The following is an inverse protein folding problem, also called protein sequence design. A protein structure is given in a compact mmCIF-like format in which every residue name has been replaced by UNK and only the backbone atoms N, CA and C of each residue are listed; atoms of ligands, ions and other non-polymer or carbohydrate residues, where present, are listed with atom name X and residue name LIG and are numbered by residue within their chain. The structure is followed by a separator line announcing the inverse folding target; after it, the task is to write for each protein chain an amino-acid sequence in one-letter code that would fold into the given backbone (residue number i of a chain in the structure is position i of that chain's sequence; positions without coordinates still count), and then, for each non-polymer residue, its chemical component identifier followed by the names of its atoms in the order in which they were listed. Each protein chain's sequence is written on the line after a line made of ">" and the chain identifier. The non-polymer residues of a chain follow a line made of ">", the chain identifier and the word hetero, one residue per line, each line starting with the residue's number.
data_IF_469974699534
#
_entry.id   IF_469974699534
#
_cell.length_a   1.000
_cell.length_b   1.000
_cell.length_c   1.000
_cell.angle_alpha   90.00
_cell.angle_beta   90.00
_cell.angle_gamma   90.00
#
_symmetry.space_group_name_H-M   'P 1'
#
loop_
_entity.id
_entity.type
_entity.pdbx_description
1 polymer ?
#
# COMPACT_ATOMS: atom_id res chain seq x y z
N UNK A 1 23.00 -11.70 24.54
CA UNK A 1 22.12 -13.15 24.83
C UNK A 1 21.17 -12.79 23.14
N UNK A 2 21.61 -13.51 22.52
CA UNK A 2 21.06 -13.88 21.20
C UNK A 2 20.06 -14.55 20.94
N UNK A 3 18.61 -14.20 21.31
CA UNK A 3 17.77 -14.68 21.51
C UNK A 3 17.32 -15.66 20.18
N UNK A 4 17.45 -16.67 20.19
CA UNK A 4 17.32 -18.01 18.99
C UNK A 4 15.17 -17.82 18.73
N UNK A 5 14.54 -17.44 19.58
CA UNK A 5 13.41 -17.12 19.46
C UNK A 5 12.90 -15.87 18.14
N UNK A 6 13.53 -14.79 18.33
CA UNK A 6 13.65 -13.67 17.66
C UNK A 6 14.76 -14.06 15.73
N UNK A 7 15.63 -15.31 16.07
CA UNK A 7 16.18 -15.82 14.58
C UNK A 7 15.18 -16.56 13.55
N UNK A 8 14.08 -17.06 14.72
CA UNK A 8 12.79 -18.28 14.06
C UNK A 8 11.83 -17.66 13.80
N UNK A 9 11.88 -16.71 13.91
CA UNK A 9 10.31 -15.33 13.76
C UNK A 9 10.75 -14.72 12.60
N UNK A 10 11.98 -14.15 12.56
CA UNK A 10 12.37 -13.51 11.13
C UNK A 10 12.53 -14.39 9.91
N UNK A 11 12.76 -15.35 10.42
CA UNK A 11 12.75 -17.03 9.14
C UNK A 11 12.00 -17.06 8.30
N UNK A 12 10.75 -17.07 9.45
CA UNK A 12 9.38 -17.66 9.18
C UNK A 12 8.49 -17.09 8.75
N UNK A 13 8.38 -15.54 9.02
CA UNK A 13 8.05 -14.70 8.47
C UNK A 13 8.33 -13.79 7.00
N UNK A 14 9.82 -14.28 6.64
CA UNK A 14 10.17 -14.02 5.41
C UNK A 14 9.50 -14.93 4.36
N UNK A 15 9.14 -16.60 4.86
CA UNK A 15 8.99 -17.79 4.20
C UNK A 15 7.11 -17.06 3.59
N UNK A 16 6.62 -16.74 5.25
CA UNK A 16 5.11 -16.43 4.48
C UNK A 16 4.74 -15.16 3.59
N UNK A 17 5.80 -13.98 4.15
CA UNK A 17 5.73 -12.67 2.72
C UNK A 17 5.89 -13.37 1.70
N UNK A 18 7.02 -14.43 1.45
CA UNK A 18 7.34 -14.88 -0.29
C UNK A 18 6.01 -15.77 -0.71
N UNK A 19 6.02 -16.61 0.03
CA UNK A 19 4.42 -17.43 -0.16
C UNK A 19 3.41 -15.95 -0.18
N UNK A 20 2.97 -15.40 0.26
CA UNK A 20 1.67 -14.21 0.10
C UNK A 20 2.33 -13.66 -1.26
N UNK A 21 3.34 -13.19 -1.52
CA UNK A 21 4.21 -12.58 -2.56
C UNK A 21 3.45 -13.19 -4.29
N UNK A 22 4.45 -14.81 -3.90
CA UNK A 22 4.19 -15.79 -4.87
C UNK A 22 2.39 -15.68 -5.54
N UNK A 23 1.67 -16.05 -4.27
CA UNK A 23 -0.26 -15.63 -4.66
C UNK A 23 -0.40 -14.59 -5.22
N UNK A 24 0.20 -13.59 -4.82
CA UNK A 24 -0.59 -11.98 -5.45
C UNK A 24 -0.06 -11.63 -6.78
N UNK A 25 1.14 -12.54 -6.76
CA UNK A 25 2.15 -11.74 -8.45
C UNK A 25 1.23 -11.96 -9.44
N UNK A 26 0.52 -13.11 -10.14
CA UNK A 26 -0.25 -13.16 -11.10
C UNK A 26 -1.05 -12.16 -11.34
N UNK A 27 -1.96 -11.57 -10.06
CA UNK A 27 -2.72 -10.42 -10.07
C UNK A 27 -2.11 -9.41 -10.47
N UNK A 28 -0.95 -8.81 -9.99
CA UNK A 28 -0.09 -7.78 -9.71
C UNK A 28 0.17 -7.83 -11.48
N UNK A 29 1.08 -8.83 -12.23
CA UNK A 29 1.21 -8.57 -13.63
C UNK A 29 0.07 -8.73 -14.21
N UNK A 30 -0.94 -8.80 -14.21
CA UNK A 30 -2.10 -8.90 -15.17
C UNK A 30 -2.37 -7.67 -15.34
N UNK A 31 -2.60 -6.81 -13.58
CA UNK A 31 -3.26 -5.04 -13.54
C UNK A 31 -1.73 -4.43 -14.04
N UNK A 32 -0.73 -4.47 -13.93
CA UNK A 32 0.68 -3.85 -14.33
C UNK A 32 0.65 -3.85 -16.22
N UNK A 33 0.14 -4.97 -16.52
CA UNK A 33 0.24 -5.17 -18.13
C UNK A 33 -1.36 -4.48 -18.62
N UNK A 34 -2.15 -4.23 -18.22
CA UNK A 34 -2.95 -3.29 -18.18
C UNK A 34 -2.98 -1.77 -18.45
N UNK A 35 -2.54 -1.80 -17.01
CA UNK A 35 -1.90 0.05 -16.77
C UNK A 35 -0.74 -0.05 -17.78
N UNK A 36 0.50 -0.47 -18.17
CA UNK A 36 1.00 -0.24 -18.44
C UNK A 36 0.63 0.12 -20.31
N UNK A 37 -0.25 -0.41 -20.75
CA UNK A 37 -1.16 -0.73 -21.81
C UNK A 37 -1.77 0.39 -22.35
N UNK A 38 -2.17 0.95 -21.57
CA UNK A 38 -3.34 2.44 -21.21
C UNK A 38 -2.09 3.86 -21.67
N UNK A 39 -0.75 3.67 -20.21
CA UNK A 39 0.19 4.48 -20.21
C UNK A 39 1.10 4.63 -21.83
N UNK A 40 1.44 3.37 -22.47
CA UNK A 40 1.38 3.72 -23.65
C UNK A 40 0.68 4.27 -24.66
N UNK A 41 -0.28 4.13 -24.58
CA UNK A 41 -1.30 5.17 -25.17
C UNK A 41 -1.00 6.72 -24.83
N UNK A 42 -0.93 6.83 -23.82
CA UNK A 42 -1.02 8.14 -23.05
C UNK A 42 1.30 8.52 -23.43
N UNK A 43 1.83 7.85 -23.44
CA UNK A 43 3.13 8.65 -23.15
C UNK A 43 4.05 7.49 -24.64
N UNK A 44 3.69 7.39 -25.90
CA UNK A 44 3.90 7.38 -26.91
C UNK A 44 5.57 7.10 -27.30
N UNK A 45 6.10 5.97 -27.09
CA UNK A 45 8.05 6.38 -27.26
C UNK A 45 8.61 5.85 -25.69
N UNK A 46 7.85 6.39 -24.80
CA UNK A 46 8.38 6.11 -23.27
C UNK A 46 7.66 5.07 -22.46
N UNK A 47 6.94 4.48 -22.92
CA UNK A 47 6.29 3.15 -22.56
C UNK A 47 6.10 1.76 -22.93
N UNK A 48 6.82 1.10 -23.19
CA UNK A 48 6.90 -0.19 -24.40
C UNK A 48 6.17 -0.93 -23.48
N UNK A 49 5.89 -1.81 -24.47
CA UNK A 49 4.56 -3.16 -23.90
C UNK A 49 4.97 -4.58 -23.44
N UNK A 50 6.81 -4.59 -23.16
CA UNK A 50 7.45 -5.86 -22.43
C UNK A 50 8.53 -5.25 -21.29
N UNK A 51 8.50 -3.79 -21.06
CA UNK A 51 9.47 -3.41 -20.58
C UNK A 51 8.82 -2.77 -19.16
N UNK A 52 9.52 -2.71 -18.13
CA UNK A 52 9.24 -2.05 -17.02
C UNK A 52 8.77 -0.40 -17.00
N UNK A 53 7.33 -0.23 -16.43
CA UNK A 53 7.31 1.10 -16.76
C UNK A 53 8.02 2.30 -15.79
N UNK A 54 8.23 3.50 -16.24
CA UNK A 54 9.18 5.01 -16.19
C UNK A 54 8.22 4.95 -14.81
N UNK A 55 9.09 5.07 -13.43
CA UNK A 55 8.65 5.12 -12.60
C UNK A 55 8.04 6.65 -12.17
N UNK A 56 8.45 7.64 -12.75
CA UNK A 56 8.28 9.16 -13.21
C UNK A 56 6.95 9.56 -13.87
N UNK A 57 6.54 8.47 -14.52
CA UNK A 57 5.46 9.04 -15.34
C UNK A 57 4.01 8.45 -14.47
N UNK A 58 4.51 7.74 -13.28
CA UNK A 58 3.78 7.41 -11.77
C UNK A 58 2.72 7.95 -11.54
N UNK A 59 3.00 9.31 -11.79
CA UNK A 59 2.72 10.66 -10.34
C UNK A 59 3.08 10.53 -8.67
N UNK A 60 3.84 9.17 -8.27
CA UNK A 60 4.17 8.58 -7.42
C UNK A 60 5.73 8.26 -7.62
N UNK A 61 7.11 8.69 -6.69
CA UNK A 61 8.08 8.73 -6.43
C UNK A 61 8.70 7.61 -6.73
N UNK A 62 7.51 6.72 -6.23
CA UNK A 62 8.29 5.23 -6.03
C UNK A 62 7.31 4.35 -6.77
N UNK A 63 6.54 4.57 -7.13
CA UNK A 63 5.24 3.82 -8.34
C UNK A 63 4.51 2.95 -7.41
N UNK A 64 4.16 3.19 -5.97
CA UNK A 64 3.67 2.32 -4.90
C UNK A 64 2.12 2.53 -4.81
N UNK A 65 1.50 3.68 -5.50
CA UNK A 65 0.47 3.89 -5.94
C UNK A 65 0.42 4.85 -7.14
N UNK A 66 -0.69 4.86 -8.02
CA UNK A 66 -1.00 5.44 -9.40
C UNK A 66 -2.46 5.90 -9.77
N UNK A 67 -2.92 6.27 -8.57
CA UNK A 67 -4.20 6.93 -8.60
C UNK A 67 -4.55 8.01 -9.36
N UNK A 68 -3.27 9.07 -9.38
CA UNK A 68 -3.26 10.15 -10.02
C UNK A 68 -3.33 10.21 -11.75
N UNK A 69 -3.15 8.42 -12.12
CA UNK A 69 -3.50 8.24 -13.36
C UNK A 69 -4.79 8.29 -13.62
N UNK A 70 -5.64 8.06 -12.89
CA UNK A 70 -7.32 7.08 -12.54
C UNK A 70 -7.88 7.99 -14.33
N UNK A 71 -7.93 9.14 -14.25
CA UNK A 71 -8.52 9.70 -14.96
C UNK A 71 -8.48 9.58 -16.72
N UNK A 72 -7.02 9.06 -16.50
CA UNK A 72 -6.32 8.78 -18.17
C UNK A 72 -6.08 7.26 -18.45
N UNK A 73 -5.92 6.16 -17.16
CA UNK A 73 -5.62 4.93 -17.50
C UNK A 73 -7.35 3.84 -17.31
N UNK A 74 -8.26 4.37 -16.05
CA UNK A 74 -9.70 3.86 -16.61
C UNK A 74 -10.05 3.23 -17.93
N UNK A 75 -10.71 1.99 -17.32
CA UNK A 75 -11.71 1.32 -18.95
C UNK A 75 -12.86 2.31 -18.97
N UNK A 76 -13.58 2.14 -19.99
CA UNK A 76 -14.86 2.63 -20.13
C UNK A 76 -15.35 4.07 -20.23
N UNK A 77 -14.37 4.92 -21.00
CA UNK A 77 -14.34 6.27 -20.79
C UNK A 77 -15.74 6.70 -20.95
N UNK A 78 -16.95 6.24 -21.45
CA UNK A 78 -18.30 6.56 -21.19
C UNK A 78 -18.73 6.80 -19.88
N UNK A 79 -18.31 5.59 -19.10
CA UNK A 79 -18.66 5.32 -17.58
C UNK A 79 -17.74 6.35 -16.69
N UNK A 80 -18.78 7.51 -16.16
CA UNK A 80 -17.95 8.65 -14.78
C UNK A 80 -17.44 7.24 -14.03
N UNK A 81 -16.10 7.93 -13.52
CA UNK A 81 -15.19 7.40 -12.57
C UNK A 81 -16.14 7.73 -11.04
N UNK A 82 -15.50 7.12 -9.52
CA UNK A 82 -16.15 7.14 -8.89
C UNK A 82 -15.00 8.60 -8.04
N UNK A 83 -15.83 9.73 -8.27
CA UNK A 83 -15.22 10.72 -8.01
C UNK A 83 -16.24 12.18 -6.70
N UNK A 84 -16.06 11.65 -4.75
CA UNK A 84 -16.72 12.13 -4.27
C UNK A 84 -16.40 13.66 -4.21
N UNK A 85 -15.43 14.18 -4.90
CA UNK A 85 -15.41 15.74 -4.60
C UNK A 85 -16.28 16.68 -4.56
N UNK A 86 -16.97 16.49 -6.14
CA UNK A 86 -17.73 17.23 -6.34
C UNK A 86 -19.19 17.12 -5.63
N UNK A 87 -19.73 15.59 -5.48
CA UNK A 87 -20.76 15.32 -4.08
C UNK A 87 -20.83 16.25 -3.13
N UNK A 88 -19.53 15.58 -2.24
CA UNK A 88 -19.16 16.58 -1.09
C UNK A 88 -19.34 17.95 -0.78
N UNK A 89 -18.89 18.59 -1.65
CA UNK A 89 -19.27 19.86 -2.22
C UNK A 89 -20.46 20.40 -2.07
N UNK A 90 -21.47 19.36 -3.42
CA UNK A 90 -22.89 19.59 -3.25
C UNK A 90 -23.64 19.59 -2.16
N UNK A 91 -23.15 18.92 -0.98
CA UNK A 91 -23.98 18.87 0.13
C UNK A 91 -23.23 19.37 1.63
N UNK A 92 -22.34 20.07 1.08
CA UNK A 92 -21.67 21.35 2.01
C UNK A 92 -21.15 20.41 2.87
N UNK A 93 -19.84 19.50 2.26
CA UNK A 93 -19.02 19.13 3.57
C UNK A 93 -17.93 19.99 3.57
N UNK A 94 -17.61 20.03 4.99
CA UNK A 94 -16.50 20.72 5.72
C UNK A 94 -15.46 19.77 5.97
N UNK A 95 -13.77 19.38 6.39
CA UNK A 95 -13.08 18.69 6.56
C UNK A 95 -13.83 18.02 8.10
N UNK A 96 -14.10 18.61 8.95
CA UNK A 96 -14.82 18.47 10.00
C UNK A 96 -15.90 17.23 9.96
N UNK A 97 -16.46 17.27 8.76
CA UNK A 97 -18.16 16.92 8.40
C UNK A 97 -17.33 15.71 8.16
N UNK A 98 -16.51 15.41 7.74
CA UNK A 98 -15.43 13.98 6.89
C UNK A 98 -15.18 12.93 8.00
N UNK A 99 -14.88 13.66 9.49
CA UNK A 99 -15.04 12.74 10.32
C UNK A 99 -15.70 12.49 11.00
N UNK A 100 -16.97 13.36 11.03
CA UNK A 100 -18.23 13.20 11.70
C UNK A 100 -18.75 11.83 10.73
N UNK A 101 -18.70 11.59 9.49
CA UNK A 101 -19.48 10.60 9.01
C UNK A 101 -18.69 9.37 9.42
N UNK A 102 -17.11 9.41 9.16
CA UNK A 102 -16.40 8.44 10.26
C UNK A 102 -16.56 7.65 11.20
N UNK A 103 -17.05 8.45 12.15
CA UNK A 103 -17.10 8.28 13.51
C UNK A 103 -18.85 7.92 13.53
N UNK A 104 -19.83 8.01 12.59
CA UNK A 104 -21.31 7.82 12.66
C UNK A 104 -21.57 5.86 11.76
N UNK A 105 -20.44 5.99 10.96
CA UNK A 105 -19.92 4.91 10.66
C UNK A 105 -19.59 3.77 11.79
N UNK A 106 -18.57 3.89 12.80
CA UNK A 106 -18.00 3.30 13.80
C UNK A 106 -19.32 2.78 14.78
N UNK A 107 -19.98 4.40 14.71
CA UNK A 107 -21.44 3.83 15.89
C UNK A 107 -22.33 3.13 15.18
N UNK A 108 -22.60 3.39 14.18
CA UNK A 108 -23.30 2.40 13.49
C UNK A 108 -23.14 0.71 13.15
N UNK A 109 -21.75 0.63 13.52
CA UNK A 109 -21.11 -0.78 14.58
C UNK A 109 -21.55 -1.35 15.44
N UNK A 110 -21.86 0.01 16.69
CA UNK A 110 -21.98 -0.48 17.94
C UNK A 110 -20.50 -0.52 18.57
N UNK A 111 -19.61 0.62 17.79
CA UNK A 111 -18.41 0.91 18.46
C UNK A 111 -18.48 2.32 19.53
N UNK A 112 -17.15 2.52 19.93
CA UNK A 112 -17.61 3.29 20.71
C UNK A 112 -17.38 4.70 20.17
N UNK A 113 -18.69 5.81 20.20
CA UNK A 113 -18.27 7.33 19.59
C UNK A 113 -17.08 8.32 20.26
N UNK A 114 -16.39 8.87 19.09
CA UNK A 114 -14.91 9.38 19.82
C UNK A 114 -15.66 10.68 20.89
N UNK A 115 -14.90 10.63 21.92
CA UNK A 115 -14.99 11.90 23.20
C UNK A 115 -15.05 13.53 22.64
N UNK A 116 -15.56 13.83 23.61
CA UNK A 116 -15.42 15.73 23.00
C UNK A 116 -14.26 16.26 22.82
N UNK A 117 -13.31 15.96 23.69
CA UNK A 117 -11.63 15.89 23.44
C UNK A 117 -11.27 15.75 22.03
N UNK A 118 -11.48 14.65 21.15
CA UNK A 118 -11.14 14.83 20.10
C UNK A 118 -11.83 14.85 19.49
N UNK A 119 -12.97 16.44 19.41
CA UNK A 119 -13.14 17.57 18.77
C UNK A 119 -12.77 18.30 18.86
N UNK A 120 -12.52 18.38 20.24
CA UNK A 120 -11.71 20.44 20.68
C UNK A 120 -10.49 20.40 20.08
N UNK A 121 -9.61 19.18 20.33
CA UNK A 121 -8.09 19.02 20.66
C UNK A 121 -7.58 18.42 19.38
N UNK A 122 -8.05 17.65 18.52
CA UNK A 122 -7.58 17.59 17.32
C UNK A 122 -7.76 18.47 15.99
N UNK A 123 -6.14 18.08 14.99
CA UNK A 123 -6.15 19.39 14.30
C UNK A 123 -6.85 18.78 12.47
N UNK A 124 -8.45 19.01 12.01
CA UNK A 124 -8.76 18.12 11.25
C UNK A 124 -8.41 18.90 9.57
N UNK A 125 -7.99 20.38 9.31
CA UNK A 125 -7.52 20.97 8.43
C UNK A 125 -6.13 22.00 9.33
N UNK A 126 -5.31 22.32 7.90
CA UNK A 126 -4.26 22.99 7.97
C UNK A 126 -4.78 24.28 8.94
N UNK A 127 -3.75 24.64 10.11
CA UNK A 127 -4.00 26.00 10.80
C UNK A 127 -3.16 27.40 9.76
N UNK A 128 -3.62 28.21 8.98
CA UNK A 128 -3.05 29.38 8.40
C UNK A 128 -1.60 29.64 9.22
N UNK A 129 -0.72 30.16 8.29
CA UNK A 129 0.35 30.88 9.01
C UNK A 129 1.39 29.98 10.00
N UNK A 130 1.20 28.41 10.03
CA UNK A 130 1.71 27.86 11.36
C UNK A 130 2.29 26.41 10.46
N UNK A 131 3.84 26.37 10.63
CA UNK A 131 4.27 25.12 10.15
C UNK A 131 3.59 23.59 11.22
N UNK A 132 3.38 22.84 9.69
CA UNK A 132 3.08 21.63 10.94
C UNK A 132 2.87 20.23 9.70
N UNK A 133 3.59 19.47 9.84
CA UNK A 133 3.74 17.56 9.63
C UNK A 133 2.19 17.82 9.05
N UNK A 134 2.02 17.77 8.01
CA UNK A 134 0.61 17.48 7.20
C UNK A 134 0.44 15.84 7.12
N UNK A 135 1.26 15.11 7.56
CA UNK A 135 1.02 13.59 6.80
C UNK A 135 -0.13 13.09 8.31
N UNK A 136 -1.14 12.71 8.15
CA UNK A 136 -2.19 11.92 8.78
C UNK A 136 -1.93 11.34 9.77
N UNK A 137 -1.85 11.47 11.30
CA UNK A 137 -1.39 10.32 12.20
C UNK A 137 -2.65 10.99 13.53
N UNK A 138 -3.02 9.37 13.60
CA UNK A 138 -3.76 9.25 15.17
C UNK A 138 -2.79 9.02 16.07
N UNK A 139 -3.64 9.37 17.62
CA UNK A 139 -2.52 9.75 18.58
C UNK A 139 -3.66 8.69 19.70
N UNK A 140 -2.84 8.38 20.87
CA UNK A 140 -3.23 7.68 21.55
C UNK A 140 -2.43 8.54 22.92
N UNK A 141 -3.50 9.64 23.82
CA UNK A 141 -2.27 10.27 24.41
C UNK A 141 -2.36 9.65 26.03
N UNK A 142 -2.28 8.41 25.80
CA UNK A 142 -2.49 7.62 27.35
C UNK A 142 -3.48 7.99 28.08
N UNK A 143 -4.21 8.81 28.66
CA UNK A 143 -5.23 9.49 29.18
C UNK A 143 -6.75 8.69 29.04
N UNK A 144 -7.70 8.47 29.68
CA UNK A 144 -8.68 7.78 29.66
C UNK A 144 -9.50 9.13 28.89
N UNK A 145 -9.93 8.56 27.44
CA UNK A 145 -10.60 9.86 26.22
C UNK A 145 -10.16 10.35 25.95
N UNK A 146 -8.31 10.61 26.04
CA UNK A 146 -8.09 11.09 24.97
C UNK A 146 -7.10 10.98 23.64
N UNK A 147 -7.91 10.88 22.89
CA UNK A 147 -7.20 10.17 21.79
C UNK A 147 -7.86 11.53 20.35
N UNK A 148 -6.50 11.72 19.56
CA UNK A 148 -6.87 12.99 18.61
C UNK A 148 -5.69 13.00 17.22
N UNK A 149 -6.44 13.63 16.37
CA UNK A 149 -6.03 13.13 15.03
C UNK A 149 -5.26 14.29 14.74
N UNK A 150 -4.39 14.54 14.11
CA UNK A 150 -3.45 15.46 12.72
C UNK A 150 -3.59 15.55 11.72
N UNK A 151 -4.42 15.74 10.83
CA UNK A 151 -4.28 15.42 9.35
C UNK A 151 -4.79 17.17 9.01
N UNK A 152 -4.25 17.38 7.35
CA UNK A 152 -4.57 18.41 6.66
C UNK A 152 -5.48 18.16 5.61
N UNK A 153 -6.66 17.83 6.30
CA UNK A 153 -7.79 17.08 5.20
C UNK A 153 -8.34 18.38 4.31
N UNK A 154 -8.49 17.72 3.01
CA UNK A 154 -9.52 18.44 2.23
C UNK A 154 -10.28 17.76 1.41
N UNK A 155 -11.09 18.44 1.01
CA UNK A 155 -12.52 17.77 0.55
C UNK A 155 -12.42 16.68 -1.00
N UNK A 156 -11.86 15.51 -0.78
CA UNK A 156 -11.48 14.66 -2.01
C UNK A 156 -11.38 13.51 -1.48
N UNK A 157 -11.98 12.47 -2.71
CA UNK A 157 -12.25 11.02 -2.20
C UNK A 157 -11.03 10.66 -1.56
N UNK A 158 -9.49 10.48 -2.19
CA UNK A 158 -8.67 9.93 -1.36
C UNK A 158 -8.53 10.43 0.29
N UNK A 159 -8.90 11.44 0.87
CA UNK A 159 -9.07 12.20 2.29
C UNK A 159 -10.17 11.91 2.81
N UNK A 160 -11.51 11.22 2.28
CA UNK A 160 -12.33 10.56 2.71
C UNK A 160 -12.16 9.24 2.77
N UNK A 161 -11.48 8.61 1.83
CA UNK A 161 -10.49 7.17 2.34
C UNK A 161 -10.01 7.13 3.88
N UNK A 162 -8.95 8.34 3.60
CA UNK A 162 -7.82 8.33 4.54
C UNK A 162 -8.41 8.57 5.99
N UNK A 163 -9.04 9.87 5.90
CA UNK A 163 -9.69 9.82 7.40
C UNK A 163 -10.79 8.45 8.05
N UNK A 164 -11.30 7.67 7.49
CA UNK A 164 -11.68 6.54 7.84
C UNK A 164 -10.84 5.82 8.23
N UNK A 165 -9.20 5.25 7.55
CA UNK A 165 -8.20 4.72 7.76
C UNK A 165 -7.41 4.90 9.37
N UNK A 166 -7.97 6.52 9.61
CA UNK A 166 -7.28 7.00 10.71
C UNK A 166 -8.12 6.81 12.15
N UNK A 167 -9.45 6.87 11.69
CA UNK A 167 -10.16 6.42 12.66
C UNK A 167 -10.43 5.37 13.15
N UNK A 168 -9.81 4.33 12.58
CA UNK A 168 -9.80 2.79 12.68
C UNK A 168 -8.89 2.60 13.74
N UNK A 169 -7.81 3.62 13.41
CA UNK A 169 -6.28 3.58 14.46
C UNK A 169 -7.32 4.07 15.93
N UNK A 170 -8.10 5.67 15.88
CA UNK A 170 -8.32 6.14 17.25
C UNK A 170 -9.30 5.11 17.79
N UNK A 171 -10.64 4.04 16.62
CA UNK A 171 -11.11 3.34 17.36
C UNK A 171 -10.32 1.98 18.08
N UNK A 172 -9.09 1.53 17.62
CA UNK A 172 -8.36 0.76 17.79
C UNK A 172 -7.81 1.54 19.88
N UNK A 173 -7.08 2.90 19.68
CA UNK A 173 -7.26 3.24 20.98
C UNK A 173 -8.50 3.01 22.27
N UNK A 174 -9.48 3.69 21.70
CA UNK A 174 -10.29 3.50 22.34
C UNK A 174 -11.47 2.06 22.94
N UNK A 175 -11.16 1.07 22.00
CA UNK A 175 -11.44 0.27 22.78
C UNK A 175 -10.60 -0.89 23.38
N UNK A 176 -8.88 -0.91 23.50
CA UNK A 176 -8.17 -1.50 24.28
C UNK A 176 -7.52 -0.69 25.65
N UNK A 177 -8.04 0.70 25.39
CA UNK A 177 -7.89 1.85 26.79
C UNK A 177 -8.01 1.30 28.31
N UNK A 178 -8.68 -0.11 28.39
CA UNK A 178 -8.93 -0.62 29.56
C UNK A 178 -7.84 -1.65 29.60
N UNK A 179 -7.05 -2.14 28.82
CA UNK A 179 -5.44 -2.83 29.25
C UNK A 179 -4.78 -2.09 30.08
N UNK A 180 -3.90 -2.87 30.88
CA UNK A 180 -2.48 -2.46 31.51
C UNK A 180 -2.01 -1.46 30.06
N UNK A 181 -0.67 -0.76 30.49
CA UNK A 181 -0.19 0.30 29.58
C UNK A 181 0.72 -0.29 28.33
N UNK A 182 1.15 -1.48 29.27
CA UNK A 182 2.27 -2.51 28.12
C UNK A 182 1.04 -3.25 26.98
N UNK A 183 -0.14 -3.42 27.25
CA UNK A 183 -1.03 -4.05 26.20
C UNK A 183 -1.74 -3.53 25.38
N UNK A 184 -1.69 -1.73 25.41
CA UNK A 184 -2.37 -0.65 24.29
C UNK A 184 -1.51 -0.31 23.39
N UNK A 185 -1.34 -1.20 22.53
CA UNK A 185 -0.36 -1.37 21.43
C UNK A 185 -1.12 -3.01 20.71
N UNK A 186 -0.75 -2.55 19.44
CA UNK A 186 -1.29 -3.35 17.88
C UNK A 186 -0.35 -5.02 18.41
N UNK A 187 -1.20 -6.21 18.31
CA UNK A 187 -0.32 -7.33 18.59
C UNK A 187 0.70 -7.55 17.68
N UNK A 188 0.45 -7.01 16.46
CA UNK A 188 1.31 -7.18 15.49
C UNK A 188 1.30 -6.00 14.46
N UNK A 189 2.73 -5.30 13.88
CA UNK A 189 2.46 -3.87 12.86
C UNK A 189 1.44 -3.78 12.05
N UNK A 190 1.57 -5.21 11.43
CA UNK A 190 -0.16 -5.27 10.51
C UNK A 190 -1.16 -5.11 10.61
N UNK A 191 -1.14 -5.33 12.20
CA UNK A 191 -3.20 -5.05 12.73
C UNK A 191 -3.30 -4.07 12.44
N UNK A 192 -2.83 -3.10 13.04
CA UNK A 192 -3.02 -1.39 13.38
C UNK A 192 -3.10 -1.12 11.88
N UNK A 193 -2.22 -1.39 10.76
CA UNK A 193 -2.43 -0.74 9.19
C UNK A 193 -3.88 -1.48 8.85
N UNK A 194 -3.90 -2.77 8.89
CA UNK A 194 -4.92 -3.36 8.26
C UNK A 194 -6.56 -3.31 8.79
N UNK A 195 -6.45 -2.88 9.89
CA UNK A 195 -7.86 -2.60 10.72
C UNK A 195 -8.70 -0.90 9.51
N UNK A 196 -7.71 -0.23 9.89
CA UNK A 196 -8.36 1.48 9.23
C UNK A 196 -8.29 1.14 8.15
N UNK A 197 -7.58 0.45 7.07
CA UNK A 197 -7.60 -0.08 6.07
C UNK A 197 -9.09 -0.99 5.23
N UNK A 198 -9.27 -2.16 6.23
CA UNK A 198 -10.46 -2.81 5.99
C UNK A 198 -11.55 -2.16 6.52
N UNK A 199 -11.66 -0.94 6.92
CA UNK A 199 -12.88 -0.23 7.40
C UNK A 199 -13.09 0.58 5.85
N UNK A 200 -11.86 1.37 5.61
CA UNK A 200 -12.15 2.09 4.51
C UNK A 200 -12.15 1.58 3.12
N UNK A 201 -12.27 -0.10 3.11
CA UNK A 201 -12.72 -0.89 2.05
C UNK A 201 -14.37 -0.69 2.35
N UNK A 202 -15.02 -1.06 3.26
CA UNK A 202 -16.23 -1.09 3.47
C UNK A 202 -16.88 0.27 3.04
N UNK A 203 -16.37 1.56 3.44
CA UNK A 203 -16.76 3.08 3.54
C UNK A 203 -16.23 3.73 2.12
N UNK A 204 -15.47 2.81 1.08
CA UNK A 204 -15.08 3.33 0.26
C UNK A 204 -16.28 2.32 -1.28
N UNK A 205 -17.08 1.35 -0.45
CA UNK A 205 -17.81 0.44 -1.42
C UNK A 205 -18.96 0.77 -2.35
N UNK A 206 -19.07 0.79 -3.47
CA UNK A 206 -20.07 1.44 -4.26
C UNK A 206 -21.36 1.44 -3.77
N UNK A 207 -21.73 0.48 -3.01
CA UNK A 207 -23.02 0.28 -1.73
C UNK A 207 -23.09 1.30 -0.93
N UNK A 208 -22.10 1.33 -0.17
CA UNK A 208 -22.28 1.97 1.12
C UNK A 208 -22.06 4.01 0.40
N UNK A 209 -21.17 4.29 -0.62
CA UNK A 209 -21.36 5.57 -1.15
C UNK A 209 -22.92 6.18 -1.28
N UNK A 210 -23.12 4.69 -2.24
CA UNK A 210 -24.63 5.30 -2.59
C UNK A 210 -25.64 5.76 -1.49
N UNK A 211 -25.50 4.73 -0.28
CA UNK A 211 -26.70 4.63 0.40
C UNK A 211 -26.01 6.33 1.68
N UNK A 212 -25.31 6.72 1.73
CA UNK A 212 -25.00 8.30 2.43
C UNK A 212 -25.40 9.38 1.21
N UNK A 213 -25.39 8.86 -0.27
CA UNK A 213 -25.59 9.59 -1.47
C UNK A 213 -24.68 10.32 -1.87
N UNK A 214 -23.40 9.65 -1.75
CA UNK A 214 -22.20 10.50 -2.56
C UNK A 214 -21.65 9.77 -3.76
N UNK A 215 -22.35 9.01 -4.02
CA UNK A 215 -22.46 7.89 -5.14
C UNK A 215 -23.80 8.22 -5.92
N UNK A 216 -23.89 8.85 -7.08
CA UNK A 216 -25.31 9.20 -7.76
C UNK A 216 -25.07 7.80 -9.18
N UNK A 217 -26.16 7.50 -9.69
CA UNK A 217 -26.23 6.85 -11.08
C UNK A 217 -24.97 5.97 -11.31
N UNK A 218 -24.49 5.27 -10.35
CA UNK A 218 -24.16 3.93 -9.97
C UNK A 218 -25.10 2.61 -10.89
N UNK A 219 -25.03 1.97 -11.41
CA UNK A 219 -25.92 1.05 -11.96
C UNK A 219 -25.43 -0.75 -11.26
N UNK A 220 -23.88 -0.57 -10.77
CA UNK A 220 -23.56 -1.73 -10.25
C UNK A 220 -23.45 -2.96 -11.52
N UNK A 221 -23.30 -2.25 -12.96
CA UNK A 221 -23.45 -2.74 -14.22
C UNK A 221 -21.76 -3.95 -14.24
N UNK A 222 -21.50 -4.77 -15.11
CA UNK A 222 -20.28 -5.37 -15.45
C UNK A 222 -19.27 -4.20 -15.66
N UNK A 223 -19.47 -3.22 -16.59
CA UNK A 223 -18.53 -2.13 -16.49
C UNK A 223 -18.32 -1.15 -15.60
N UNK A 224 -19.15 -0.72 -14.59
CA UNK A 224 -19.03 0.22 -13.31
C UNK A 224 -18.33 -0.65 -12.94
N UNK A 225 -18.43 -2.30 -12.25
CA UNK A 225 -17.80 -2.78 -11.22
C UNK A 225 -16.42 -3.06 -11.49
N UNK A 226 -15.83 -3.34 -12.99
CA UNK A 226 -14.26 -3.48 -13.33
C UNK A 226 -13.66 -2.18 -13.21
N UNK A 227 -14.48 -0.99 -13.66
CA UNK A 227 -13.92 0.27 -13.58
C UNK A 227 -13.50 0.67 -12.07
N UNK A 228 -14.65 0.10 -11.24
CA UNK A 228 -14.26 0.70 -9.90
C UNK A 228 -13.10 -0.63 -9.21
N UNK A 229 -13.00 -1.71 -9.41
CA UNK A 229 -11.91 -2.61 -9.18
C UNK A 229 -10.18 -2.25 -10.02
N UNK A 230 -10.26 -1.53 -11.03
CA UNK A 230 -9.54 -0.93 -12.08
C UNK A 230 -8.42 -0.16 -10.85
N UNK A 231 -9.93 0.77 -10.31
CA UNK A 231 -9.49 2.54 -9.33
C UNK A 231 -8.95 1.63 -8.35
N UNK A 232 -9.34 0.52 -7.47
CA UNK A 232 -8.97 -0.35 -6.25
C UNK A 232 -7.63 -0.80 -6.84
N UNK A 233 -7.10 -0.95 -7.98
CA UNK A 233 -6.25 -2.09 -8.09
C UNK A 233 -4.84 -1.14 -8.57
N UNK A 234 -5.39 0.49 -9.11
CA UNK A 234 -4.25 1.33 -8.98
C UNK A 234 -3.97 1.77 -7.91
N UNK A 235 -4.82 1.91 -6.77
CA UNK A 235 -4.51 2.41 -5.28
C UNK A 235 -3.59 1.23 -4.43
N UNK A 236 -3.98 0.06 -4.95
CA UNK A 236 -3.97 -0.72 -3.79
C UNK A 236 -2.88 -2.17 -4.19
N UNK A 237 -2.79 -2.74 -5.46
CA UNK A 237 -1.71 -3.55 -6.17
C UNK A 237 0.06 -3.05 -6.27
N UNK A 238 -0.23 -2.34 -6.25
CA UNK A 238 1.39 -1.79 -6.91
C UNK A 238 1.97 -1.61 -5.40
N UNK A 239 1.64 -0.91 -4.09
CA UNK A 239 2.23 -1.15 -2.73
C UNK A 239 2.97 -2.56 -2.55
N UNK A 240 2.05 -3.46 -2.60
CA UNK A 240 2.97 -4.84 -1.97
C UNK A 240 3.79 -5.28 -2.70
N UNK A 241 4.37 -5.12 -3.98
CA UNK A 241 5.18 -5.49 -4.58
C UNK A 241 6.52 -4.61 -3.95
N UNK A 242 6.36 -3.25 -4.62
CA UNK A 242 7.38 -1.97 -3.87
C UNK A 242 7.63 -2.38 -2.31
N UNK A 243 6.67 -2.77 -1.60
CA UNK A 243 6.98 -3.15 -0.10
C UNK A 243 7.90 -4.19 0.27
N UNK A 244 7.18 -4.93 -0.51
CA UNK A 244 8.20 -6.58 -0.40
C UNK A 244 9.81 -6.63 -1.07
N UNK A 245 9.97 -5.33 -2.74
CA UNK A 245 11.48 -5.05 -2.76
C UNK A 245 12.03 -4.45 -2.40
N UNK A 246 11.57 -3.40 -1.12
CA UNK A 246 11.76 -2.39 -0.46
C UNK A 246 12.76 -3.27 0.85
N UNK A 247 11.56 -4.20 1.61
CA UNK A 247 12.70 -5.24 2.61
C UNK A 247 13.19 -5.93 2.15
N UNK A 248 13.25 -6.52 1.51
CA UNK A 248 14.28 -7.50 0.48
C UNK A 248 15.52 -6.94 0.44
N UNK A 249 15.40 -5.68 -0.01
CA UNK A 249 16.67 -4.85 -0.18
C UNK A 249 17.38 -4.57 1.37
N UNK A 250 16.91 -3.82 2.18
CA UNK A 250 17.02 -3.94 3.31
C UNK A 250 17.83 -4.93 4.39
N UNK A 251 16.80 -5.90 4.37
CA UNK A 251 17.13 -7.38 4.62
C UNK A 251 18.84 -7.82 4.46
N UNK A 252 18.68 -7.50 2.79
CA UNK A 252 20.14 -7.85 2.04
C UNK A 252 21.29 -7.18 2.34
N UNK A 253 20.88 -5.93 3.09
CA UNK A 253 21.89 -4.91 3.52
C UNK A 253 22.16 -5.02 4.82
N UNK A 254 21.30 -5.07 5.56
CA UNK A 254 21.36 -5.45 7.27
C UNK A 254 22.38 -6.89 7.32
N UNK A 255 22.22 -8.11 6.14
CA UNK A 255 22.59 -9.18 6.75
C UNK A 255 24.58 -9.22 5.77
N UNK A 256 24.38 -7.71 4.91
CA UNK A 256 25.79 -8.46 4.19
C UNK A 256 25.75 -8.48 2.81
N UNK A 257 24.65 -8.94 2.44
CA UNK A 257 24.76 -9.72 1.39
C UNK A 257 24.68 -8.85 0.04
N UNK A 258 24.44 -7.25 0.66
CA UNK A 258 23.99 -6.27 -0.20
C UNK A 258 25.44 -5.17 0.04
N UNK A 259 26.38 -4.99 -0.78
CA UNK A 259 27.96 -4.20 0.14
C UNK A 259 27.05 -2.21 -0.38
N UNK A 260 27.96 -1.46 -0.06
CA UNK A 260 27.48 -0.27 0.06
C UNK A 260 27.69 -0.13 -1.47
N UNK A 261 28.55 -0.39 -2.39
CA UNK A 261 29.26 -0.20 -3.71
C UNK A 261 28.23 -0.99 -4.87
N UNK A 262 27.04 -1.55 -4.14
CA UNK A 262 25.60 -1.89 -5.21
C UNK A 262 24.22 -1.56 -4.80
N UNK A 263 24.41 -0.98 -3.24
CA UNK A 263 23.00 -0.20 -2.74
C UNK A 263 22.11 -0.16 -3.97
N UNK A 264 22.50 1.00 -4.68
CA UNK A 264 21.56 2.14 -5.96
C UNK A 264 21.17 0.69 -7.19
N UNK A 265 21.98 -0.46 -7.32
CA UNK A 265 21.92 -1.03 -8.34
C UNK A 265 21.07 -2.27 -7.86
N UNK A 266 21.09 -2.68 -6.70
CA UNK A 266 20.39 -3.73 -6.39
C UNK A 266 18.94 -3.58 -6.00
N UNK A 267 18.71 -2.18 -5.44
CA UNK A 267 17.57 -1.35 -5.19
C UNK A 267 16.74 -1.22 -6.67
N UNK A 268 17.59 -1.04 -7.72
CA UNK A 268 16.93 -1.12 -9.22
C UNK A 268 16.36 -2.07 -9.44
N UNK A 269 17.90 -3.07 -9.68
CA UNK A 269 16.77 -4.91 -10.07
C UNK A 269 15.56 -5.30 -9.12
N UNK A 270 15.88 -4.99 -7.71
CA UNK A 270 14.19 -5.70 -6.94
C UNK A 270 12.90 -4.79 -7.28
N UNK A 271 13.30 -3.28 -7.44
CA UNK A 271 12.30 -2.73 -8.15
C UNK A 271 11.89 -3.45 -9.50
N UNK A 272 12.75 -3.29 -10.07
CA UNK A 272 12.36 -4.19 -11.63
C UNK A 272 11.59 -5.08 -11.53
N UNK A 273 12.27 -6.12 -10.65
CA UNK A 273 11.72 -8.21 -11.14
C UNK A 273 10.17 -8.13 -10.46
N UNK A 274 10.70 -6.78 -9.35
CA UNK A 274 8.75 -7.13 -8.43
C UNK A 274 7.58 -6.03 -8.74
N UNK A 275 8.18 -5.06 -8.51
CA UNK A 275 7.27 -4.40 -9.09
C UNK A 275 6.78 -3.65 -10.85
N UNK A 276 8.11 -4.10 -11.51
CA UNK A 276 7.86 -3.53 -13.09
C UNK A 276 8.36 -2.48 -13.40
N UNK A 277 8.88 -1.48 -12.30
CA UNK A 277 9.67 -0.13 -12.63
C UNK A 277 11.15 0.19 -13.15
N UNK A 278 11.12 0.89 -13.42
CA UNK A 278 12.64 1.58 -13.87
C UNK A 278 12.85 2.93 -13.73
N UNK A 279 14.23 3.46 -13.59
CA UNK A 279 14.28 4.26 -13.40
C UNK A 279 14.37 5.42 -14.28
N UNK A 280 13.65 6.68 -14.70
CA UNK A 280 14.16 7.49 -15.80
C UNK A 280 15.03 7.94 -16.66
N UNK A 281 15.88 7.18 -15.55
CA UNK A 281 17.48 7.52 -16.07
C UNK A 281 18.48 6.23 -15.62
N UNK A 282 19.72 6.25 -16.22
CA UNK A 282 20.67 4.96 -15.77
C UNK A 282 20.97 5.96 -14.52
N UNK A 283 20.77 5.09 -13.63
CA UNK A 283 21.53 5.30 -11.99
C UNK A 283 22.75 4.56 -11.65
N UNK A 284 23.76 4.95 -11.44
CA UNK A 284 25.03 4.69 -10.40
C UNK A 284 25.12 4.73 -9.54
N UNK A 285 26.12 4.21 -8.35
CA UNK A 285 26.17 3.98 -6.88
C UNK A 285 26.69 5.22 -6.41
N UNK A 286 26.66 6.78 -7.24
CA UNK A 286 26.45 7.87 -6.98
C UNK A 286 25.21 8.31 -6.19
N UNK A 287 24.39 7.34 -6.65
CA UNK A 287 23.11 8.36 -6.00
C UNK A 287 22.62 7.16 -4.92
N UNK A 288 21.96 7.31 -3.98
CA UNK A 288 20.95 6.59 -2.83
C UNK A 288 19.16 6.55 -2.76
N UNK A 289 19.03 6.03 -4.43
CA UNK A 289 17.67 6.44 -4.55
C UNK A 289 16.62 5.95 -3.21
N UNK A 290 16.80 4.78 -2.89
CA UNK A 290 16.21 4.17 -1.85
C UNK A 290 15.93 5.00 -0.46
N UNK A 291 17.32 5.80 -0.12
CA UNK A 291 17.23 7.09 1.10
C UNK A 291 16.29 8.11 0.98
N UNK A 292 15.75 8.23 -0.34
CA UNK A 292 14.45 9.10 -0.34
C UNK A 292 13.02 9.03 -0.26
N UNK A 293 13.22 7.30 0.59
CA UNK A 293 11.96 6.92 1.18
C UNK A 293 11.73 7.38 2.71
N UNK A 294 11.16 7.60 3.04
CA UNK A 294 11.09 8.25 4.57
C UNK A 294 11.68 7.19 5.63
N UNK A 295 10.89 5.98 5.09
CA UNK A 295 10.97 4.44 5.64
C UNK A 295 12.36 4.03 5.86
N UNK A 296 13.66 4.60 4.89
CA UNK A 296 14.54 4.11 4.69
C UNK A 296 15.67 5.34 5.90
N UNK A 297 15.29 6.39 5.35
CA UNK A 297 15.81 7.10 6.08
C UNK A 297 15.74 7.55 7.95
N UNK A 298 14.73 6.94 7.95
CA UNK A 298 14.41 6.94 9.38
C UNK A 298 14.43 5.46 10.04
N UNK A 299 14.88 4.87 9.53
CA UNK A 299 15.13 2.85 9.58
C UNK A 299 14.07 2.77 10.52
N UNK A 300 12.33 2.66 9.82
CA UNK A 300 11.06 1.93 9.92
C UNK A 300 10.80 0.91 9.07
N UNK A 301 10.64 -0.02 9.69
CA UNK A 301 10.33 -1.47 8.58
C UNK A 301 9.57 -1.06 8.10
N UNK A 302 9.34 -1.92 7.15
CA UNK A 302 8.02 -1.25 5.90
C UNK A 302 7.08 -2.70 4.89
N UNK A 303 7.49 -3.60 5.73
CA UNK A 303 7.19 -5.31 5.54
C UNK A 303 5.49 -5.24 6.02
N UNK A 304 5.22 -4.21 7.15
CA UNK A 304 3.87 -4.28 8.30
C UNK A 304 2.74 -3.68 6.98
N UNK A 305 3.92 -2.90 5.85
CA UNK A 305 2.49 -2.35 4.93
C UNK A 305 2.22 -3.20 4.10
N UNK A 306 2.99 -4.54 3.73
CA UNK A 306 2.58 -5.58 2.87
C UNK A 306 1.91 -6.74 3.61
N UNK A 307 2.06 -6.95 4.57
CA UNK A 307 0.98 -7.89 5.57
C UNK A 307 -0.06 -7.24 5.73
N UNK A 308 -0.23 -5.67 5.99
CA UNK A 308 -1.51 -5.02 6.41
C UNK A 308 -2.48 -4.81 4.80
N UNK A 309 -1.60 -5.23 3.97
CA UNK A 309 -2.36 -5.21 2.86
C UNK A 309 -2.64 -6.44 2.63
N UNK A 310 -2.43 -7.07 2.76
CA UNK A 310 -2.79 -9.01 2.52
C UNK A 310 -3.87 -8.86 4.02
N UNK A 311 -3.57 -8.64 5.02
CA UNK A 311 -4.62 -9.15 6.36
C UNK A 311 -5.73 -8.07 5.97
N UNK A 312 -5.76 -6.79 5.99
CA UNK A 312 -7.23 -5.66 5.52
C UNK A 312 -8.46 -6.93 4.47
N UNK A 313 -7.56 -7.36 3.59
CA UNK A 313 -9.09 -7.83 2.62
C UNK A 313 -9.64 -9.40 3.49
N UNK A 314 -8.85 -9.76 4.20
CA UNK A 314 -8.61 -11.20 5.61
C UNK A 314 -10.59 -10.62 6.17
N UNK A 315 -9.54 -8.91 6.98
CA UNK A 315 -10.41 -8.60 8.16
C UNK A 315 -12.20 -8.32 7.21
N UNK A 316 -11.70 -7.96 6.52
CA UNK A 316 -13.26 -7.32 5.43
C UNK A 316 -13.71 -8.40 5.28
N UNK A 317 -13.27 -9.52 4.59
CA UNK A 317 -14.08 -11.22 4.11
C UNK A 317 -14.62 -11.72 5.09
N UNK A 318 -14.23 -11.23 6.05
CA UNK A 318 -14.22 -12.26 7.85
C UNK A 318 -16.16 -11.21 8.42
N UNK A 319 -15.67 -10.11 8.38
CA UNK A 319 -16.72 -8.80 8.97
C UNK A 319 -17.75 -8.90 7.58
N UNK A 320 -17.58 -9.10 6.36
CA UNK A 320 -18.56 -9.33 5.68
C UNK A 320 -19.32 -10.41 5.76
N UNK A 321 -18.90 -11.16 5.70
CA UNK A 321 -19.38 -12.78 6.58
C UNK A 321 -20.59 -12.93 7.24
N UNK A 322 -19.49 -12.09 8.65
CA UNK A 322 -20.52 -12.27 9.84
C UNK A 322 -21.90 -10.89 9.38
N UNK A 323 -21.87 -10.32 9.03
CA UNK A 323 -22.65 -8.81 8.29
C UNK A 323 -23.99 -9.63 7.51
N UNK A 324 -23.63 -11.18 7.43
CA UNK A 324 -24.36 -11.54 6.06
C UNK A 324 -24.42 -11.28 4.90
N UNK A 325 -23.24 -10.63 4.29
CA UNK A 325 -23.38 -10.09 3.27
C UNK A 325 -23.38 -11.47 1.69
N UNK A 326 -24.12 -11.36 1.01
CA UNK A 326 -23.68 -12.15 -0.42
C UNK A 326 -23.73 -11.43 -1.77
N UNK A 327 -22.87 -12.26 -2.38
CA UNK A 327 -22.48 -11.85 -3.71
C UNK A 327 -20.96 -10.91 -3.49
N UNK A 328 -20.34 -10.66 -4.68
CA UNK A 328 -19.16 -10.05 -4.79
C UNK A 328 -18.91 -8.98 -3.70
N UNK A 329 -17.67 -9.44 -2.66
CA UNK A 329 -16.48 -9.24 -2.05
C UNK A 329 -16.60 -7.59 -1.73
N UNK A 330 -16.21 -7.17 -3.13
CA UNK A 330 -16.20 -5.71 -2.82
C UNK A 330 -17.48 -4.86 -2.90
N UNK A 331 -18.32 -5.24 -2.98
CA UNK A 331 -20.13 -4.62 -2.85
C UNK A 331 -20.12 -5.06 -1.58
N UNK A 332 -19.25 -5.66 -0.55
CA UNK A 332 -19.92 -5.70 1.16
C UNK A 332 -20.00 -3.85 1.44
N UNK A 333 -21.43 -4.18 1.96
CA UNK A 333 -21.43 -2.52 2.65
C UNK A 333 -21.68 -3.11 4.63
N UNK A 334 -20.78 -2.57 5.15
CA UNK A 334 -20.91 -3.25 6.65
C UNK A 334 -21.84 -2.09 7.71
N UNK A 335 -22.15 -1.22 7.12
CA UNK A 335 -23.16 -0.04 8.07
C UNK A 335 -24.14 -1.28 8.66
N UNK A 336 -24.23 -0.39 9.79
CA UNK A 336 -25.65 -0.79 10.43
C UNK A 336 -25.20 -2.43 11.12
N UNK A 337 -24.15 -3.42 10.91
CA UNK A 337 -24.17 -4.41 11.18
C UNK A 337 -23.59 -4.64 12.87
N UNK A 338 -24.67 -4.39 13.77
CA UNK A 338 -24.11 -5.50 14.71
C UNK A 338 -23.45 -6.39 15.46
N UNK A 339 -23.56 -7.52 14.19
CA UNK A 339 -22.78 -8.60 14.27
C UNK A 339 -21.27 -8.56 13.77
N UNK A 340 -21.22 -7.78 12.80
CA UNK A 340 -20.26 -7.47 12.73
C UNK A 340 -19.17 -6.88 13.48
N UNK A 341 -19.97 -5.61 13.74
CA UNK A 341 -19.41 -4.71 14.98
C UNK A 341 -19.07 -5.32 16.14
N UNK A 342 -19.39 -6.28 16.69
CA UNK A 342 -19.51 -6.68 18.08
C UNK A 342 -18.09 -7.59 17.52
N UNK A 343 -17.59 -8.25 16.57
CA UNK A 343 -16.68 -9.12 15.75
C UNK A 343 -15.49 -8.39 16.21
N UNK A 344 -15.68 -7.17 15.46
CA UNK A 344 -14.74 -5.78 15.31
C UNK A 344 -14.10 -5.18 16.68
N UNK A 345 -14.99 -5.42 17.57
CA UNK A 345 -15.13 -5.08 18.99
C UNK A 345 -13.80 -5.60 19.66
N UNK A 346 -14.02 -7.20 19.59
CA UNK A 346 -13.76 -7.66 19.98
C UNK A 346 -11.81 -7.73 19.73
N UNK A 347 -11.76 -8.00 18.56
CA UNK A 347 -10.40 -7.58 18.06
C UNK A 347 -9.89 -6.36 18.20
N UNK A 348 -10.15 -5.15 18.47
CA UNK A 348 -9.82 -4.04 18.60
C UNK A 348 -9.69 -4.11 20.35
N UNK A 349 -10.01 -4.79 21.12
CA UNK A 349 -10.19 -4.51 22.10
C UNK A 349 -8.93 -5.42 23.05
N UNK A 350 -8.31 -6.75 22.22
CA UNK A 350 -7.60 -7.18 22.85
C UNK A 350 -6.14 -6.62 22.98
N UNK A 351 -5.89 -5.75 22.34
CA UNK A 351 -4.40 -4.67 22.11
C UNK A 351 -3.33 -6.25 21.71
N UNK A 352 -2.61 -5.91 22.90
CA UNK A 352 -1.62 -7.03 22.29
C UNK A 352 -1.14 -7.75 23.96
N UNK A 353 -2.23 -8.23 24.13
CA UNK A 353 -2.23 -9.11 25.61
C UNK A 353 -2.35 -10.60 24.60
N UNK A 354 -2.27 -10.96 23.90
CA UNK A 354 -2.35 -11.99 23.42
C UNK A 354 -1.49 -12.33 21.96
N UNK A 355 -0.75 -13.45 21.51
CA UNK A 355 0.43 -13.16 20.12
C UNK A 355 -1.00 -13.34 19.49
N UNK A 356 -0.18 -12.84 18.14
CA UNK A 356 -1.06 -12.32 17.32
C UNK A 356 -2.02 -13.31 16.33
N UNK A 357 -1.18 -14.28 16.48
CA UNK A 357 -1.57 -15.74 15.87
C UNK A 357 -3.19 -16.29 16.45
N UNK A 358 -3.02 -16.44 17.75
CA UNK A 358 -4.26 -16.81 18.41
C UNK A 358 -5.20 -15.78 18.00
N UNK A 359 -5.21 -14.16 18.18
CA UNK A 359 -5.68 -13.22 18.07
C UNK A 359 -6.90 -13.39 16.41
N UNK A 360 -6.11 -14.12 15.93
CA UNK A 360 -6.04 -14.35 14.14
C UNK A 360 -6.96 -15.30 14.26
N UNK A 361 -6.80 -16.61 15.23
CA UNK A 361 -7.38 -17.43 15.08
C UNK A 361 -8.96 -17.55 15.82
N UNK A 362 -8.81 -16.75 17.23
CA UNK A 362 -10.32 -16.52 17.49
C UNK A 362 -11.44 -15.47 16.53
N UNK A 363 -10.27 -14.66 15.76
CA UNK A 363 -11.14 -13.75 14.97
C UNK A 363 -11.75 -14.26 13.53
N UNK A 364 -10.90 -14.58 13.07
CA UNK A 364 -10.83 -15.62 11.54
C UNK A 364 -11.07 -17.18 11.25
N UNK A 365 -10.70 -17.86 12.21
CA UNK A 365 -10.24 -19.71 12.39
C UNK A 365 -9.03 -19.49 11.63
N UNK A 366 -8.10 -18.70 11.77
CA UNK A 366 -7.19 -19.29 10.72
C UNK A 366 -5.61 -19.03 11.69
N UNK A 367 -4.55 -19.02 12.05
CA UNK A 367 -3.38 -18.79 12.05
C UNK A 367 -2.46 -18.15 11.25
N UNK A 368 -2.82 -17.72 9.97
CA UNK A 368 -1.87 -17.17 9.21
C UNK A 368 -2.79 -15.94 8.45
N UNK A 369 -1.56 -15.36 7.97
CA UNK A 369 -2.39 -14.00 6.82
C UNK A 369 -2.42 -15.08 4.97
N UNK A 370 -3.01 -14.33 4.90
CA UNK A 370 -3.53 -15.19 3.60
C UNK A 370 -4.30 -14.12 2.77
N UNK A 371 -3.87 -14.69 1.52
CA UNK A 371 -3.90 -13.47 0.19
C UNK A 371 -5.38 -13.68 -0.35
N UNK A 372 -6.24 -15.10 -0.23
CA UNK A 372 -7.36 -15.26 -0.86
C UNK A 372 -8.05 -14.85 -0.58
N UNK A 373 -8.33 -13.71 0.35
CA UNK A 373 -9.61 -12.87 -0.01
C UNK A 373 -9.28 -11.81 -0.36
N UNK A 374 -7.87 -11.39 -1.32
CA UNK A 374 -7.72 -10.04 -1.44
C UNK A 374 -8.00 -10.84 -3.01
N UNK A 375 -7.69 -12.08 -3.44
CA UNK A 375 -7.74 -12.06 -5.14
C UNK A 375 -9.35 -12.49 -5.02
N UNK A 376 -10.08 -13.14 -3.88
CA UNK A 376 -11.39 -12.97 -4.02
C UNK A 376 -12.13 -11.45 -4.49
N UNK A 377 -12.04 -10.81 -3.72
CA UNK A 377 -11.99 -9.21 -3.87
C UNK A 377 -12.18 -8.74 -5.29
N UNK A 378 -10.68 -8.93 -5.88
CA UNK A 378 -10.47 -8.50 -7.25
C UNK A 378 -10.88 -9.61 -8.30
N UNK A 379 -11.51 -10.85 -8.35
CA UNK A 379 -12.05 -12.18 -8.61
C UNK A 379 -12.30 -11.22 -10.20
N UNK A 380 -13.45 -10.59 -10.35
CA UNK A 380 -14.04 -9.83 -11.59
C UNK A 380 -13.26 -9.26 -12.43
N UNK A 381 -11.94 -8.48 -12.23
CA UNK A 381 -11.38 -8.27 -12.35
C UNK A 381 -10.18 -8.75 -13.18
N UNK A 382 -9.88 -10.08 -12.25
CA UNK A 382 -8.69 -10.64 -12.80
C UNK A 382 -9.78 -11.27 -14.01
N UNK A 383 -11.19 -11.75 -14.10
CA UNK A 383 -11.57 -12.33 -15.13
C UNK A 383 -11.47 -11.52 -16.41
N UNK A 384 -11.83 -10.25 -16.15
CA UNK A 384 -12.01 -9.44 -17.47
C UNK A 384 -10.70 -9.28 -17.71
N UNK A 385 -9.25 -9.06 -17.07
CA UNK A 385 -8.14 -9.31 -17.74
C UNK A 385 -8.00 -10.44 -18.03
N UNK A 386 -7.68 -12.13 -17.94
CA UNK A 386 -7.44 -12.89 -18.35
C UNK A 386 -9.05 -12.94 -19.48
N UNK A 387 -9.32 -12.58 -20.44
CA UNK A 387 -10.48 -12.34 -20.97
C UNK A 387 -9.58 -11.34 -22.24
N UNK A 388 -8.66 -10.37 -21.81
CA UNK A 388 -8.40 -9.81 -22.56
C UNK A 388 -6.85 -10.47 -22.97
N UNK A 389 -6.10 -10.82 -22.24
CA UNK A 389 -5.36 -11.83 -22.60
C UNK A 389 -5.52 -12.73 -23.56
N UNK A 390 -6.45 -13.85 -23.33
CA UNK A 390 -7.01 -14.84 -24.10
C UNK A 390 -7.40 -14.43 -25.37
N UNK A 391 -7.73 -12.58 -25.42
CA UNK A 391 -7.99 -11.78 -27.10
C UNK A 391 -6.98 -11.21 -27.52
N UNK A 392 -5.63 -12.00 -26.93
CA UNK A 392 -4.50 -11.33 -27.61
C UNK A 392 -4.26 -9.68 -26.91
N UNK A 393 -5.41 -9.12 -26.47
CA UNK A 393 -5.14 -7.74 -26.15
C UNK A 393 -4.33 -7.22 -25.35
N UNK A 394 -3.86 -8.41 -24.62
CA UNK A 394 -2.82 -7.45 -23.28
C UNK A 394 -1.78 -8.59 -23.18
N UNK A 395 -0.33 -7.69 -23.07
CA UNK A 395 0.60 -8.74 -22.98
C UNK A 395 0.99 -8.42 -21.51
N UNK A 396 1.30 -9.87 -20.75
CA UNK A 396 1.49 -10.13 -19.63
C UNK A 396 3.17 -9.93 -19.29
N UNK A 397 3.69 -9.38 -18.03
CA UNK A 397 5.01 -9.02 -17.67
C UNK A 397 6.41 -8.25 -18.40
N UNK A 398 7.22 -8.63 -17.88
CA UNK A 398 8.22 -7.34 -18.13
C UNK A 398 9.56 -7.88 -18.37
N UNK A 399 10.47 -7.49 -19.17
CA UNK A 399 12.20 -7.66 -19.22
C UNK A 399 12.61 -6.60 -18.25
N UNK A 400 13.16 -6.83 -17.29
CA UNK A 400 14.12 -6.48 -16.37
C UNK A 400 15.45 -6.55 -17.00
N UNK A 401 16.23 -5.42 -17.98
CA UNK A 401 17.64 -5.49 -18.22
C UNK A 401 18.58 -4.95 -16.95
N UNK A 402 18.62 -6.20 -16.16
CA UNK A 402 20.18 -6.38 -15.06
C UNK A 402 21.53 -5.60 -15.97
N UNK A 403 21.58 -3.92 -15.43
CA UNK A 403 22.65 -3.38 -15.77
C UNK A 403 23.97 -3.93 -15.38
N UNK A 404 24.43 -5.14 -16.01
CA UNK A 404 25.32 -6.05 -15.73
C UNK A 404 26.49 -4.36 -16.58
N UNK A 405 27.35 -3.79 -15.33
CA UNK A 405 27.80 -2.68 -15.58
C UNK A 405 29.59 -3.30 -15.28
N UNK A 406 29.82 -4.84 -15.59
CA UNK A 406 30.93 -5.48 -16.21
C UNK A 406 31.50 -4.56 -16.83
N UNK A 407 31.12 -4.29 -17.75
CA UNK A 407 31.99 -3.38 -19.04
C UNK A 407 32.57 -2.24 -19.14
N UNK A 408 32.15 -1.13 -18.04
CA UNK A 408 32.68 0.52 -18.44
C UNK A 408 33.78 0.35 -17.13
N UNK A 409 33.52 -0.52 -16.24
CA UNK A 409 34.98 -0.63 -15.05
C UNK A 409 35.80 -1.21 -15.98
N UNK A 410 35.78 -2.07 -16.49
CA UNK A 410 37.19 -3.31 -17.52
C UNK A 410 37.49 -2.37 -18.57
N UNK A 411 36.98 -1.06 -19.12
CA UNK A 411 37.62 -0.13 -20.37
C UNK A 411 37.98 0.87 -19.09
N UNK A 412 37.57 1.01 -17.79
CA UNK A 412 38.75 2.39 -17.42
C UNK A 412 39.68 1.99 -16.91
N UNK A 413 40.16 0.47 -16.18
CA UNK A 413 41.22 -0.29 -15.87
C UNK A 413 42.26 -0.47 -16.62
N UNK A 414 41.58 -0.51 -17.90
CA UNK A 414 42.48 -1.11 -19.17
C UNK A 414 43.53 0.05 -19.71
N UNK A 415 42.57 1.12 -19.70
CA UNK A 415 43.13 2.48 -20.12
C UNK A 415 44.52 3.12 -19.28
N UNK A 416 44.24 3.19 -17.70
CA UNK A 416 45.19 3.08 -17.41
C UNK A 416 46.75 2.45 -17.04
N UNK A 417 46.12 0.84 -17.37
CA UNK A 417 47.31 -0.61 -17.26
C UNK A 417 48.11 0.06 -18.99
N UNK A 418 47.50 0.40 -19.70
CA UNK A 418 48.07 1.04 -21.04
C UNK A 418 48.91 1.87 -20.90
N UNK A 419 48.43 2.87 -20.21
CA UNK A 419 48.77 4.29 -19.93
C UNK A 419 50.05 3.85 -18.99
N UNK A 420 49.95 3.37 -17.78
CA UNK A 420 51.40 2.96 -17.19
C UNK A 420 52.69 2.15 -17.83
N UNK A 421 51.92 1.47 -18.80
CA UNK A 421 52.71 0.24 -19.78
C UNK A 421 53.50 1.45 -20.73
N UNK A 422 52.89 2.28 -21.44
CA UNK A 422 53.32 3.17 -22.09
C UNK A 422 54.62 3.99 -21.37
N UNK A 423 54.26 4.56 -20.20
CA UNK A 423 54.98 5.19 -19.44
C UNK A 423 56.40 4.47 -18.90
N UNK A 424 56.05 3.28 -18.27
CA UNK A 424 57.73 2.16 -18.35
C UNK A 424 58.53 1.77 -19.25
N UNK A 425 57.96 1.82 -20.74
CA UNK A 425 58.50 1.52 -21.80
C UNK A 425 59.42 2.71 -22.29
N UNK A 426 58.78 4.10 -22.16
CA UNK A 426 59.34 5.74 -22.94
C UNK A 426 60.68 6.03 -21.33
N UNK A 427 60.60 5.02 -20.30
CA UNK A 427 61.51 5.30 -19.32
C UNK A 427 62.90 4.44 -19.55
N UNK A 428 63.06 3.37 -20.23
CA UNK A 428 63.72 2.36 -20.15
C UNK A 428 65.09 2.80 -21.25
N UNK A 429 64.34 3.55 -22.39
CA UNK A 429 65.64 4.08 -23.33
C UNK A 429 66.18 5.63 -22.98
N UNK A 430 65.93 5.87 -21.92
CA UNK A 430 66.76 7.16 -21.54
C UNK A 430 68.11 6.72 -20.62
N UNK A 431 68.20 5.30 -20.43
CA UNK A 431 69.79 4.78 -20.05
C UNK A 431 69.97 3.86 -20.58
N UNK A 432 70.81 4.57 -21.64
CA UNK A 432 71.78 3.90 -22.20
C UNK A 432 72.76 4.55 -22.56
#
# INVERSE_FOLDING_TARGET
>A
MNDKSESITNAEERRVVEQLWQELKPLHELVHAFIRQQMARLYPGLVQLDEPIPVHLTKDPFGSMMTYLEHDVLPFPHIKGIDLGPAMKRKNFTEKKIFQYADDFFVSLNLTRVPDKFWNLSIFKKIPNRHMACHPTAFDMYKYDDVRIRMCASITSRDFYVVHHEMGHIQHYLQYKHLPFWFRRSPHGAFSEAIGDAIALATMSPTHLKRIGLLENYTSSREDNIKFLVSQGLSRLFLPPYAYALDLWRWSVYNGSIQPYEYNRRYWNLICQYQGMKPAKVRDERYFDAGTKLHVAFDLSYIKYFLAHVFQFQIFDVLCREAGHRGPLHLCDLHGSLAAGKKLKVLLGLGSSKPWEDILEEFAGVRTFSAKSCLKYFQPLRDYLDELVAKGELKVGWKCEMNNCSTIYFLRTNIWLILLIKFMFSNIFFRL
#
